data_IF_528863980075
#
_entry.id   IF_528863980075
#
_cell.length_a   1.000
_cell.length_b   1.000
_cell.length_c   1.000
_cell.angle_alpha   90.00
_cell.angle_beta   90.00
_cell.angle_gamma   90.00
#
_symmetry.space_group_name_H-M   'P 1'
#
loop_
_entity.id
_entity.type
_entity.pdbx_description
1 polymer ?
#
# COMPACT_ATOMS: atom_id res chain seq x y z
N UNK A 1 -27.77 -47.70 -35.15
CA UNK A 1 -27.70 -46.52 -34.18
C UNK A 1 -26.81 -45.94 -34.63
N UNK A 2 -26.49 -44.97 -34.73
CA UNK A 2 -25.26 -43.55 -34.89
C UNK A 2 -25.13 -43.14 -33.45
N UNK A 3 -24.31 -42.90 -32.82
CA UNK A 3 -23.89 -42.15 -31.48
C UNK A 3 -23.20 -40.99 -31.89
N UNK A 4 -23.71 -39.91 -32.14
CA UNK A 4 -23.13 -38.36 -32.10
C UNK A 4 -22.73 -38.18 -30.68
N UNK A 5 -21.14 -37.90 -30.82
CA UNK A 5 -20.19 -37.32 -30.13
C UNK A 5 -20.34 -36.01 -29.67
N UNK A 6 -20.68 -35.20 -28.85
CA UNK A 6 -20.89 -34.07 -28.49
C UNK A 6 -19.61 -33.63 -28.24
N UNK A 7 -18.80 -33.01 -28.49
CA UNK A 7 -17.40 -32.13 -27.98
C UNK A 7 -17.37 -31.09 -28.02
N UNK A 8 -17.89 -30.97 -26.03
CA UNK A 8 -17.65 -29.66 -25.77
C UNK A 8 -16.46 -29.34 -25.57
N UNK A 9 -15.97 -28.40 -26.47
CA UNK A 9 -14.80 -27.60 -26.15
C UNK A 9 -15.23 -26.60 -24.89
N UNK A 10 -14.10 -26.48 -23.82
CA UNK A 10 -13.81 -25.63 -22.72
C UNK A 10 -12.95 -24.89 -23.40
N UNK A 11 -13.56 -23.43 -23.68
CA UNK A 11 -12.86 -22.75 -24.07
C UNK A 11 -12.23 -21.99 -22.41
N UNK A 12 -11.30 -22.40 -21.86
CA UNK A 12 -10.42 -21.75 -21.25
C UNK A 12 -9.94 -19.97 -21.19
N UNK A 13 -10.94 -19.63 -21.03
CA UNK A 13 -10.47 -18.21 -21.04
C UNK A 13 -9.19 -17.84 -20.61
N UNK A 14 -8.88 -17.58 -21.49
CA UNK A 14 -7.05 -16.72 -21.03
C UNK A 14 -7.59 -15.26 -20.86
N UNK A 15 -7.05 -14.83 -19.35
CA UNK A 15 -7.18 -13.87 -19.39
C UNK A 15 -6.61 -12.94 -19.95
N UNK A 16 -7.06 -12.30 -20.70
CA UNK A 16 -6.90 -11.26 -21.39
C UNK A 16 -6.07 -10.11 -21.07
N UNK A 17 -4.83 -9.69 -21.16
CA UNK A 17 -3.90 -8.43 -20.30
C UNK A 17 -5.00 -7.10 -21.30
N UNK A 18 -5.58 -6.00 -20.27
CA UNK A 18 -6.22 -5.11 -20.47
C UNK A 18 -5.44 -3.61 -20.62
N UNK A 19 -5.27 -3.47 -21.89
CA UNK A 19 -4.41 -2.52 -22.18
C UNK A 19 -4.59 -1.13 -21.36
N UNK A 20 -5.86 -1.08 -21.32
CA UNK A 20 -6.39 0.54 -20.32
C UNK A 20 -6.12 0.27 -19.30
N UNK A 21 -6.40 -0.72 -18.22
CA UNK A 21 -6.23 -0.98 -17.01
C UNK A 21 -4.85 -0.84 -17.06
N UNK A 22 -3.89 -1.51 -17.83
CA UNK A 22 -2.30 -1.51 -17.75
C UNK A 22 -2.20 0.32 -17.37
N UNK A 23 -2.45 0.86 -18.90
CA UNK A 23 -1.95 2.13 -18.78
C UNK A 23 -2.29 2.91 -17.71
N UNK A 24 -3.54 2.96 -17.48
CA UNK A 24 -3.88 4.08 -16.28
C UNK A 24 -3.29 3.53 -15.02
N UNK A 25 -3.12 2.49 -15.09
CA UNK A 25 -2.33 1.75 -13.61
C UNK A 25 -1.10 1.95 -13.31
N UNK A 26 -0.45 2.31 -14.64
CA UNK A 26 0.84 3.38 -14.94
C UNK A 26 1.02 4.55 -14.32
N UNK A 27 0.35 5.08 -15.15
CA UNK A 27 -0.46 6.63 -14.78
C UNK A 27 0.04 6.51 -13.45
N UNK A 28 -1.16 6.15 -12.42
CA UNK A 28 -1.52 6.03 -11.09
C UNK A 28 -0.10 6.01 -10.44
N UNK A 29 0.89 4.99 -10.97
CA UNK A 29 2.44 4.73 -10.10
C UNK A 29 3.31 5.72 -10.45
N UNK A 30 3.12 6.66 -11.44
CA UNK A 30 4.11 7.61 -11.68
C UNK A 30 3.64 8.75 -10.69
N UNK A 31 2.98 8.61 -10.14
CA UNK A 31 2.63 9.66 -9.27
C UNK A 31 2.84 9.49 -7.86
N UNK A 32 3.34 8.41 -7.56
CA UNK A 32 3.94 7.98 -6.28
C UNK A 32 5.80 8.01 -6.45
N UNK A 33 6.23 7.73 -7.64
CA UNK A 33 7.81 7.71 -7.94
C UNK A 33 8.01 8.07 -8.17
N UNK A 34 9.67 8.50 -8.78
CA UNK A 34 10.76 9.45 -9.33
C UNK A 34 10.99 10.80 -8.14
N UNK A 35 11.00 10.43 -6.88
CA UNK A 35 11.00 11.61 -5.81
C UNK A 35 12.53 11.22 -4.99
N UNK A 36 13.16 10.47 -5.61
CA UNK A 36 14.66 10.05 -5.42
C UNK A 36 14.91 9.69 -3.78
N UNK A 37 14.68 10.82 -2.77
CA UNK A 37 14.50 10.44 -1.22
C UNK A 37 12.94 11.60 -0.77
N UNK A 38 12.89 11.32 0.07
CA UNK A 38 11.96 12.36 1.52
C UNK A 38 11.96 11.73 2.49
N UNK A 39 11.44 12.69 3.39
CA UNK A 39 11.43 12.24 5.30
C UNK A 39 9.85 13.27 5.04
N UNK A 40 9.14 12.58 5.84
CA UNK A 40 8.14 13.15 6.04
C UNK A 40 7.63 12.80 7.49
N UNK A 41 6.63 13.14 8.21
CA UNK A 41 5.78 12.73 9.44
C UNK A 41 4.77 11.81 9.76
N UNK A 42 4.86 11.33 10.40
CA UNK A 42 3.24 10.73 10.30
C UNK A 42 2.81 10.92 11.38
N UNK A 43 1.20 10.93 11.82
CA UNK A 43 0.03 10.54 12.92
C UNK A 43 -0.79 9.04 12.58
N UNK A 44 -0.62 8.26 13.28
CA UNK A 44 -1.63 6.95 12.96
C UNK A 44 -2.29 7.02 14.41
N UNK A 45 -3.53 6.99 14.27
CA UNK A 45 -4.53 7.05 14.92
C UNK A 45 -5.36 6.03 15.22
N UNK A 46 -5.70 4.74 15.91
CA UNK A 46 -6.29 3.24 15.60
C UNK A 46 -7.71 3.90 16.37
N UNK A 47 -8.87 3.28 15.67
CA UNK A 47 -10.24 3.83 15.88
C UNK A 47 -10.89 2.47 16.35
N UNK A 48 -11.30 2.53 17.54
CA UNK A 48 -11.73 1.60 17.79
C UNK A 48 -13.51 1.79 17.73
N UNK A 49 -14.54 0.40 17.36
CA UNK A 49 -16.50 0.65 16.79
C UNK A 49 -16.71 1.59 17.71
N UNK A 50 -16.23 1.66 19.11
CA UNK A 50 -16.46 3.17 19.79
C UNK A 50 -16.46 3.96 20.44
N UNK A 51 -15.35 4.09 19.23
CA UNK A 51 -14.88 5.86 18.92
C UNK A 51 -13.27 6.43 20.03
N UNK A 52 -13.15 5.07 20.66
CA UNK A 52 -11.82 5.31 21.25
C UNK A 52 -10.33 5.27 20.20
N UNK A 53 -9.25 6.24 20.52
CA UNK A 53 -8.26 6.10 20.08
C UNK A 53 -7.23 6.17 20.64
N UNK A 54 -6.22 5.33 20.08
CA UNK A 54 -4.70 5.43 20.81
C UNK A 54 -4.10 6.19 19.04
N UNK A 55 -3.03 6.93 19.83
CA UNK A 55 -2.12 7.78 19.12
C UNK A 55 -0.71 7.56 18.81
N UNK A 56 -0.07 7.17 17.55
CA UNK A 56 1.49 6.86 17.58
C UNK A 56 2.14 8.03 16.66
N UNK A 57 3.30 8.37 17.31
CA UNK A 57 3.94 9.33 15.97
C UNK A 57 5.14 8.69 15.59
N UNK A 58 5.28 8.83 14.09
CA UNK A 58 6.30 8.21 13.40
C UNK A 58 6.93 9.29 12.54
N UNK A 59 8.22 9.26 12.47
CA UNK A 59 9.29 9.32 11.31
C UNK A 59 8.96 8.59 9.99
N UNK A 60 9.05 9.07 8.92
CA UNK A 60 9.05 7.75 7.40
C UNK A 60 10.11 8.79 6.68
N UNK A 61 11.40 7.68 6.50
CA UNK A 61 11.71 8.23 5.37
C UNK A 61 12.33 7.30 4.42
N UNK A 62 12.22 8.15 3.35
CA UNK A 62 11.91 6.59 1.41
C UNK A 62 12.97 7.16 0.90
N UNK A 63 13.56 6.13 0.08
CA UNK A 63 14.88 6.54 -0.71
C UNK A 63 14.49 5.32 -2.13
N UNK A 64 14.56 6.25 -3.21
CA UNK A 64 14.66 5.38 -4.29
C UNK A 64 15.56 4.87 -4.65
N UNK A 65 16.39 4.02 -5.13
CA UNK A 65 17.13 3.24 -6.02
C UNK A 65 17.22 2.10 -6.98
N UNK A 66 17.94 2.10 -7.81
CA UNK A 66 17.45 1.25 -8.93
C UNK A 66 16.58 0.46 -9.48
N UNK A 67 15.69 1.30 -8.94
CA UNK A 67 14.01 1.13 -9.73
C UNK A 67 13.56 0.29 -8.28
N UNK A 68 14.02 0.47 -7.25
CA UNK A 68 13.29 -0.12 -5.96
C UNK A 68 13.11 1.27 -4.92
N UNK A 69 12.08 1.47 -3.88
CA UNK A 69 12.03 1.97 -2.79
C UNK A 69 12.18 1.06 -1.61
N UNK A 70 13.18 2.20 -1.03
CA UNK A 70 13.63 1.22 0.46
C UNK A 70 12.58 2.23 1.63
N UNK A 71 11.82 2.06 2.06
CA UNK A 71 10.79 2.72 3.17
C UNK A 71 11.15 2.36 4.66
N UNK A 72 11.60 3.19 5.49
CA UNK A 72 12.33 3.20 6.86
C UNK A 72 10.97 4.04 7.67
N UNK A 73 10.03 3.12 8.51
CA UNK A 73 8.95 4.29 9.55
C UNK A 73 9.58 3.59 10.85
N UNK A 74 9.89 4.73 11.49
CA UNK A 74 10.28 4.75 13.29
C UNK A 74 9.52 5.30 13.59
N UNK A 75 8.69 4.58 14.92
CA UNK A 75 7.69 5.39 16.01
C UNK A 75 8.71 5.59 17.10
N UNK A 76 8.23 6.95 17.39
CA UNK A 76 8.77 8.27 18.25
C UNK A 76 7.75 8.40 19.77
N UNK A 77 6.23 8.06 19.70
CA UNK A 77 5.53 7.68 20.54
C UNK A 77 4.41 6.78 20.26
N UNK A 78 4.14 6.00 21.31
CA UNK A 78 4.06 6.40 22.80
C UNK A 78 5.22 5.44 23.36
N UNK A 79 5.29 5.70 24.64
CA UNK A 79 7.10 4.70 24.63
C UNK A 79 7.02 3.30 25.11
N UNK A 80 5.87 2.32 24.86
CA UNK A 80 5.06 1.17 24.58
C UNK A 80 6.20 0.68 23.02
N UNK A 81 6.01 1.35 22.37
CA UNK A 81 6.25 1.07 20.70
C UNK A 81 7.33 2.29 20.45
N UNK A 82 7.60 3.00 21.28
CA UNK A 82 9.20 3.77 20.66
C UNK A 82 10.27 3.29 20.54
N UNK A 83 10.69 3.68 19.50
CA UNK A 83 12.04 2.85 18.86
C UNK A 83 11.79 1.88 17.67
N UNK A 84 10.53 0.92 17.83
CA UNK A 84 10.75 0.06 16.68
C UNK A 84 10.29 0.58 15.74
N UNK A 85 11.30 -0.16 14.73
CA UNK A 85 11.05 0.38 13.29
C UNK A 85 10.60 -0.71 12.49
N UNK A 86 10.36 -0.08 10.94
CA UNK A 86 10.12 -1.05 9.98
C UNK A 86 11.06 -0.38 8.82
N UNK A 87 11.61 -1.30 8.26
CA UNK A 87 12.10 -1.10 6.75
C UNK A 87 11.51 -2.05 5.83
N UNK A 88 10.75 -1.20 4.75
CA UNK A 88 10.69 -2.03 3.79
C UNK A 88 11.28 -2.00 2.53
N UNK A 89 11.22 -2.82 1.51
CA UNK A 89 11.88 -2.98 0.29
C UNK A 89 11.27 -3.40 -0.77
N UNK A 90 10.65 -2.61 -1.44
CA UNK A 90 9.83 -3.07 -2.93
C UNK A 90 9.94 -2.55 -4.29
N UNK A 91 10.02 -3.18 -4.98
CA UNK A 91 10.09 -2.94 -6.63
C UNK A 91 9.49 -3.25 -7.40
N UNK A 92 9.42 -3.25 -8.85
CA UNK A 92 8.38 -3.82 -9.70
C UNK A 92 8.81 -5.02 -9.71
N UNK A 93 9.76 -5.59 -9.48
CA UNK A 93 9.89 -7.25 -9.63
C UNK A 93 10.34 -8.30 -8.30
N UNK A 94 9.99 -9.03 -7.91
CA UNK A 94 10.53 -9.78 -7.08
C UNK A 94 9.15 -9.31 -5.47
N UNK A 95 9.50 -10.15 -4.50
CA UNK A 95 8.75 -9.93 -3.52
C UNK A 95 9.40 -9.02 -2.90
N UNK A 96 8.41 -8.10 -2.15
CA UNK A 96 8.69 -6.85 -0.75
C UNK A 96 9.41 -7.93 0.20
N UNK A 97 10.46 -7.06 0.26
CA UNK A 97 10.96 -7.78 1.76
C UNK A 97 10.99 -6.62 2.89
N UNK A 98 10.66 -6.74 4.31
CA UNK A 98 10.59 -6.32 5.12
C UNK A 98 10.94 -6.99 6.43
N UNK A 99 11.26 -5.85 7.16
CA UNK A 99 12.04 -6.10 8.67
C UNK A 99 11.58 -5.37 9.79
N UNK A 100 11.57 -5.49 10.83
CA UNK A 100 10.58 -5.21 12.04
C UNK A 100 11.79 -5.40 12.90
N UNK A 101 12.05 -4.26 13.57
CA UNK A 101 12.86 -3.78 14.78
C UNK A 101 12.14 -3.84 15.85
N UNK A 102 12.54 -4.78 17.07
CA UNK A 102 11.87 -4.73 18.41
C UNK A 102 12.93 -4.57 19.43
N UNK A 103 12.71 -2.82 20.01
CA UNK A 103 13.53 -2.40 20.62
C UNK A 103 13.33 -3.22 22.38
N UNK A 104 12.57 -3.64 22.59
CA UNK A 104 12.07 -4.41 23.72
C UNK A 104 12.42 -5.79 23.98
N UNK A 105 13.15 -6.40 22.60
CA UNK A 105 13.81 -7.55 22.75
C UNK A 105 14.95 -7.07 22.18
N UNK A 106 15.95 -5.89 21.60
CA UNK A 106 16.59 -6.00 20.53
C UNK A 106 16.72 -6.92 19.62
N UNK A 107 15.86 -7.06 18.73
CA UNK A 107 15.71 -8.27 17.60
C UNK A 107 14.84 -7.33 16.39
N UNK A 108 15.61 -7.53 15.62
CA UNK A 108 15.41 -7.58 13.88
C UNK A 108 14.79 -8.85 13.63
N UNK A 109 13.50 -9.16 12.65
CA UNK A 109 12.67 -9.80 12.45
C UNK A 109 12.29 -9.61 11.02
N UNK A 110 12.59 -10.28 10.44
CA UNK A 110 11.84 -10.48 8.92
C UNK A 110 10.88 -10.57 8.72
N UNK A 111 9.92 -10.09 8.07
CA UNK A 111 8.35 -10.69 8.08
C UNK A 111 8.28 -11.52 6.60
N UNK A 112 8.06 -12.69 6.73
CA UNK A 112 7.87 -13.82 5.77
C UNK A 112 6.46 -13.03 4.97
N UNK A 113 6.46 -13.89 4.00
CA UNK A 113 5.82 -13.69 2.83
C UNK A 113 4.26 -13.83 2.70
N UNK A 114 3.80 -14.96 4.14
CA UNK A 114 2.98 -15.62 4.84
C UNK A 114 1.90 -14.82 5.28
N UNK A 115 3.50 -14.23 6.42
CA UNK A 115 2.95 -13.06 7.24
C UNK A 115 2.27 -11.78 7.18
N UNK A 116 2.60 -10.90 5.53
CA UNK A 116 2.54 -10.24 5.09
C UNK A 116 1.59 -9.50 5.20
N UNK A 117 0.21 -10.06 4.46
CA UNK A 117 -1.52 -10.25 5.29
C UNK A 117 -1.69 -9.59 6.30
N UNK A 118 -0.81 -10.20 7.58
CA UNK A 118 -1.04 -9.70 8.64
C UNK A 118 -1.06 -8.30 9.17
N UNK A 119 -1.42 -7.91 10.51
CA UNK A 119 -2.05 -6.40 10.99
C UNK A 119 -1.00 -5.93 11.48
N UNK A 120 -0.02 -4.85 10.16
CA UNK A 120 0.56 -3.82 11.23
C UNK A 120 0.62 -3.13 11.93
N UNK A 121 1.19 -3.14 13.17
CA UNK A 121 1.32 -3.02 14.30
C UNK A 121 -0.07 -2.79 15.21
N UNK A 122 -1.29 -3.70 15.03
CA UNK A 122 -2.31 -3.82 15.59
C UNK A 122 -3.59 -2.36 14.94
N UNK A 123 -2.67 -2.26 13.82
CA UNK A 123 -3.52 -1.42 12.82
C UNK A 123 -4.69 -2.28 11.64
N UNK A 124 -5.18 -1.57 11.25
CA UNK A 124 -6.31 -2.08 10.35
C UNK A 124 -5.72 -2.31 8.57
N UNK A 125 -4.09 -1.66 8.51
CA UNK A 125 -3.16 -1.46 7.33
C UNK A 125 -2.47 -3.03 7.82
N UNK A 126 -2.43 -3.55 6.79
CA UNK A 126 -1.26 -4.82 7.11
C UNK A 126 -0.17 -4.51 6.43
N UNK A 127 1.05 -5.53 6.50
CA UNK A 127 2.23 -5.39 6.15
C UNK A 127 2.44 -4.88 4.79
N UNK A 128 1.36 -5.64 3.92
CA UNK A 128 1.46 -5.72 2.63
C UNK A 128 1.06 -4.57 1.96
N UNK A 129 -0.10 -3.67 2.95
CA UNK A 129 -0.52 -2.25 2.43
C UNK A 129 0.50 -0.97 2.20
N UNK A 130 1.46 -1.82 3.59
CA UNK A 130 2.39 -0.55 3.72
C UNK A 130 3.18 -0.80 3.11
N UNK A 131 3.64 -1.37 2.00
CA UNK A 131 4.60 -1.16 1.13
C UNK A 131 4.49 -0.72 -0.34
N UNK A 132 5.16 0.08 -0.49
CA UNK A 132 5.24 0.87 -1.62
C UNK A 132 4.48 -0.10 -2.69
N UNK A 133 3.27 0.37 -3.48
CA UNK A 133 2.78 -0.08 -4.46
C UNK A 133 3.40 -0.22 -5.45
N UNK A 134 3.81 -1.28 -6.95
CA UNK A 134 3.96 -1.41 -8.15
C UNK A 134 3.29 -2.16 -8.85
N UNK A 135 2.84 -1.29 -10.03
CA UNK A 135 1.63 -1.61 -11.28
C UNK A 135 2.54 -2.65 -11.67
N UNK A 136 3.30 -3.07 -11.68
CA UNK A 136 3.93 -4.80 -12.12
C UNK A 136 3.27 -5.94 -11.31
N UNK A 137 2.95 -5.91 -10.39
CA UNK A 137 2.40 -6.66 -9.01
C UNK A 137 1.39 -7.24 -8.87
N UNK A 138 0.53 -6.17 -10.24
CA UNK A 138 -0.74 -6.74 -10.51
C UNK A 138 -1.28 -6.98 -11.79
N UNK A 139 -2.24 -7.61 -11.98
CA UNK A 139 -2.95 -8.19 -13.28
C UNK A 139 -4.21 -6.71 -13.23
N UNK A 140 -4.14 -6.32 -13.95
CA UNK A 140 -5.18 -4.92 -13.89
C UNK A 140 -6.22 -5.26 -15.10
N UNK A 141 -7.51 -4.59 -14.56
CA UNK A 141 -8.50 -4.72 -15.18
C UNK A 141 -9.69 -3.22 -15.14
N UNK A 142 -9.75 -2.46 -16.57
CA UNK A 142 -10.67 -1.12 -16.62
C UNK A 142 -12.04 -1.59 -16.18
N UNK A 143 -13.01 -1.19 -15.25
CA UNK A 143 -13.80 -1.60 -15.46
C UNK A 143 -15.20 -0.71 -15.93
N UNK A 144 -14.83 0.41 -15.18
CA UNK A 144 -15.85 1.77 -15.65
C UNK A 144 -15.67 2.64 -15.28
N UNK A 145 -16.54 4.03 -15.55
CA UNK A 145 -16.33 5.20 -14.85
C UNK A 145 -17.29 5.52 -14.17
N UNK A 146 -16.57 6.25 -13.28
CA UNK A 146 -18.22 6.79 -12.15
C UNK A 146 -17.76 7.85 -11.46
N UNK A 147 -18.84 8.56 -11.02
CA UNK A 147 -18.13 9.84 -9.63
C UNK A 147 -17.48 9.31 -8.46
N UNK A 148 -16.39 9.48 -7.73
CA UNK A 148 -16.20 9.18 -6.37
C UNK A 148 -16.00 10.48 -5.58
N UNK A 149 -17.15 10.69 -4.88
CA UNK A 149 -17.84 12.22 -4.23
C UNK A 149 -17.99 13.17 -5.43
N UNK A 150 -17.24 14.17 -5.45
CA UNK A 150 -17.49 15.46 -6.25
C UNK A 150 -16.41 15.51 -7.28
N UNK A 151 -15.47 14.08 -7.59
CA UNK A 151 -14.72 13.82 -8.43
C UNK A 151 -15.23 13.13 -9.93
N UNK A 152 -14.63 12.86 -10.99
CA UNK A 152 -14.73 11.92 -11.84
C UNK A 152 -13.82 10.90 -11.53
N UNK A 153 -13.56 9.79 -11.49
CA UNK A 153 -13.40 8.53 -11.63
C UNK A 153 -13.24 7.57 -12.28
N UNK A 154 -11.85 7.20 -12.61
CA UNK A 154 -11.56 5.70 -13.38
C UNK A 154 -11.55 5.06 -11.81
N UNK A 155 -12.45 3.53 -12.43
CA UNK A 155 -12.47 2.59 -11.90
C UNK A 155 -11.86 1.00 -12.41
N UNK A 156 -10.45 0.79 -11.66
CA UNK A 156 -9.83 -0.47 -11.87
C UNK A 156 -9.93 -1.57 -10.71
N UNK A 157 -10.01 -2.89 -11.59
CA UNK A 157 -9.98 -3.85 -10.98
C UNK A 157 -8.44 -4.21 -10.86
N UNK A 158 -7.84 -4.60 -9.77
CA UNK A 158 -6.12 -5.02 -9.43
C UNK A 158 -6.35 -6.32 -9.30
N UNK A 159 -6.05 -8.07 -9.90
CA UNK A 159 -5.22 -8.75 -8.64
C UNK A 159 -4.38 -8.71 -8.22
N UNK A 160 -3.60 -9.01 -6.89
CA UNK A 160 -1.96 -9.54 -7.02
C UNK A 160 -1.66 -10.32 -8.03
N UNK A 161 -0.48 -10.54 -8.11
CA UNK A 161 0.53 -11.56 -8.49
C UNK A 161 0.86 -12.33 -7.65
N UNK A 162 1.37 -11.45 -6.43
CA UNK A 162 1.82 -12.64 -4.99
C UNK A 162 0.43 -13.38 -4.34
N UNK A 163 0.67 -14.67 -4.69
CA UNK A 163 0.02 -15.60 -4.19
C UNK A 163 0.02 -16.19 -2.56
N UNK A 164 0.57 -15.18 -2.05
CA UNK A 164 0.79 -14.95 -0.82
C UNK A 164 -0.14 -13.57 -0.14
N UNK A 165 -0.61 -13.09 -0.79
CA UNK A 165 -1.57 -11.66 -0.50
C UNK A 165 -2.33 -12.40 0.10
N UNK A 166 -3.43 -11.47 0.88
CA UNK A 166 -4.55 -11.36 1.46
C UNK A 166 -5.64 -11.70 0.94
N UNK A 167 -5.65 -10.87 -0.34
CA UNK A 167 -6.70 -10.85 -1.09
C UNK A 167 -6.68 -11.06 -2.21
N UNK A 168 -8.02 -11.64 -2.87
CA UNK A 168 -7.83 -11.93 -4.34
C UNK A 168 -7.33 -10.87 -5.33
N UNK A 169 -8.51 -10.13 -4.88
CA UNK A 169 -8.49 -8.28 -5.48
C UNK A 169 -9.00 -7.17 -5.05
N UNK A 170 -8.30 -6.18 -5.45
CA UNK A 170 -8.80 -4.63 -5.20
C UNK A 170 -9.72 -4.28 -5.98
N UNK A 171 -10.66 -3.68 -5.98
CA UNK A 171 -11.46 -2.42 -6.41
C UNK A 171 -10.37 -0.97 -6.78
N UNK A 172 -9.57 -0.08 -7.41
CA UNK A 172 -9.39 1.46 -7.21
C UNK A 172 -9.82 2.18 -7.58
N UNK A 173 -10.18 3.09 -7.49
CA UNK A 173 -10.48 4.41 -7.78
C UNK A 173 -9.28 5.49 -7.78
N UNK A 174 -9.07 5.97 -9.37
CA UNK A 174 -8.54 6.98 -10.03
C UNK A 174 -9.29 8.00 -9.72
N UNK A 175 -8.86 9.33 -9.63
CA UNK A 175 -9.15 10.78 -10.64
C UNK A 175 -8.86 10.25 -11.44
N UNK A 176 -9.88 11.56 -12.23
CA UNK A 176 -9.48 11.66 -13.78
C UNK A 176 -8.53 12.58 -14.76
N UNK A 177 -8.68 13.22 -13.70
CA UNK A 177 -7.67 14.52 -13.59
C UNK A 177 -5.81 14.24 -13.53
N UNK A 178 -5.54 14.09 -12.28
CA UNK A 178 -4.46 13.40 -11.88
C UNK A 178 -3.67 12.12 -11.74
N UNK A 179 -4.72 11.32 -11.53
CA UNK A 179 -4.37 9.51 -11.76
C UNK A 179 -4.10 9.46 -10.33
N UNK A 180 -4.55 9.81 -9.43
CA UNK A 180 -4.48 9.81 -7.87
C UNK A 180 -5.59 8.73 -7.35
N UNK A 181 -5.15 7.80 -6.49
CA UNK A 181 -6.07 6.87 -5.90
C UNK A 181 -6.70 7.33 -5.02
N UNK A 182 -7.98 7.57 -5.11
CA UNK A 182 -8.60 8.07 -3.66
C UNK A 182 -9.58 7.16 -3.44
N UNK A 183 -9.84 5.65 -3.75
CA UNK A 183 -10.20 4.62 -2.73
C UNK A 183 -10.01 3.89 -3.20
N UNK A 184 -9.82 2.84 -2.19
CA UNK A 184 -9.59 1.02 -2.59
C UNK A 184 -10.07 0.17 -2.01
N UNK A 185 -11.32 -0.64 -2.44
CA UNK A 185 -12.19 -1.51 -1.63
C UNK A 185 -11.21 -2.76 -1.66
N UNK A 186 -11.01 -3.87 -0.75
CA UNK A 186 -9.85 -5.07 -0.36
C UNK A 186 -10.80 -6.05 -0.32
N UNK A 187 -10.69 -6.83 -1.30
CA UNK A 187 -11.43 -8.12 -1.45
C UNK A 187 -10.67 -9.66 -0.39
N UNK A 188 -11.12 -10.74 0.53
CA UNK A 188 -10.05 -11.45 0.94
C UNK A 188 -10.19 -12.73 -0.31
N UNK A 189 -9.82 -13.97 -0.24
CA UNK A 189 -9.74 -14.58 -0.45
C UNK A 189 -10.92 -15.56 -0.83
N UNK A 190 -11.92 -15.20 -0.20
CA UNK A 190 -13.33 -15.65 -0.45
C UNK A 190 -14.36 -14.71 -1.22
N UNK A 191 -13.54 -13.67 -2.02
CA UNK A 191 -14.00 -12.26 -2.35
C UNK A 191 -15.12 -11.43 -1.73
N UNK A 192 -14.84 -11.91 -0.37
CA UNK A 192 -15.69 -11.15 1.03
C UNK A 192 -15.13 -9.39 0.78
N UNK A 193 -15.68 -7.99 0.96
CA UNK A 193 -15.23 -7.05 0.85
C UNK A 193 -14.88 -7.25 2.31
N UNK A 194 -13.17 -7.00 2.56
CA UNK A 194 -12.70 -6.82 4.33
C UNK A 194 -12.45 -5.54 4.69
N UNK A 195 -11.81 -4.74 3.61
CA UNK A 195 -11.82 -3.27 4.32
C UNK A 195 -11.60 -2.19 2.79
N UNK A 196 -12.06 -0.57 3.08
CA UNK A 196 -11.86 0.28 2.35
C UNK A 196 -10.73 1.00 2.91
N UNK A 197 -9.83 1.80 1.72
CA UNK A 197 -9.44 2.95 2.07
C UNK A 197 -9.91 3.77 1.35
N UNK A 198 -9.38 4.65 2.12
CA UNK A 198 -9.71 6.50 1.27
C UNK A 198 -8.50 7.61 1.76
N UNK A 199 -7.87 8.22 0.61
CA UNK A 199 -6.99 9.09 0.79
C UNK A 199 -7.89 10.56 0.38
N UNK A 200 -7.27 10.92 1.12
CA UNK A 200 -8.39 12.97 0.78
C UNK A 200 -6.94 13.99 1.01
N UNK A 201 -7.03 15.60 0.73
CA UNK A 201 -6.04 16.44 1.44
C UNK A 201 -4.96 16.75 0.39
N UNK A 202 -4.80 15.80 -0.89
CA UNK A 202 -3.82 15.68 -1.67
C UNK A 202 -2.79 17.38 -1.83
N UNK A 203 -1.89 17.49 -1.72
CA UNK A 203 -1.27 18.18 -1.95
C UNK A 203 0.05 17.88 -2.69
N UNK A 204 0.07 19.04 -4.03
CA UNK A 204 1.73 19.00 -4.80
C UNK A 204 2.88 19.70 -4.23
N UNK A 205 3.80 18.86 -3.93
CA UNK A 205 4.64 19.22 -3.17
C UNK A 205 5.79 19.62 -4.50
N UNK A 206 6.69 20.50 -3.93
CA UNK A 206 7.84 21.65 -5.28
C UNK A 206 7.60 21.69 -6.56
N UNK A 207 6.02 21.75 -6.79
CA UNK A 207 5.32 21.70 -7.96
C UNK A 207 4.77 19.97 -8.72
N UNK A 208 5.57 18.90 -7.99
CA UNK A 208 5.57 17.82 -8.67
C UNK A 208 5.28 16.61 -8.21
N UNK A 209 5.42 16.59 -6.76
CA UNK A 209 4.50 15.21 -6.09
C UNK A 209 4.20 15.43 -5.16
N UNK A 210 3.10 14.66 -5.50
CA UNK A 210 1.59 14.41 -4.75
C UNK A 210 1.38 13.75 -3.99
N UNK A 211 1.08 14.35 -2.82
CA UNK A 211 0.97 13.11 -1.31
C UNK A 211 -0.41 13.54 -0.35
N UNK A 212 -1.12 12.82 -0.24
CA UNK A 212 -2.27 12.75 0.28
C UNK A 212 -2.03 13.40 1.80
N UNK A 213 -2.93 14.39 3.01
CA UNK A 213 -2.15 15.05 3.98
C UNK A 213 -3.32 13.97 4.47
N UNK A 214 -4.14 13.01 4.39
CA UNK A 214 -4.80 11.76 5.66
C UNK A 214 -5.24 10.45 4.21
N UNK A 215 -5.29 9.54 5.33
CA UNK A 215 -5.45 8.46 4.55
C UNK A 215 -6.06 7.51 5.97
N UNK A 216 -7.36 7.22 5.83
CA UNK A 216 -8.44 6.21 6.09
C UNK A 216 -8.17 5.07 5.66
N UNK A 217 -8.18 3.60 6.61
CA UNK A 217 -8.44 2.75 6.68
C UNK A 217 -9.56 1.99 7.05
N UNK A 218 -10.33 1.46 6.87
CA UNK A 218 -11.93 1.17 7.53
C UNK A 218 -12.10 -0.27 7.42
N UNK A 219 -11.77 -1.13 8.31
CA UNK A 219 -12.56 -2.44 8.65
C UNK A 219 -14.30 -2.63 8.43
N UNK A 220 -14.45 -3.24 7.03
CA UNK A 220 -15.69 -3.40 6.62
C UNK A 220 -16.42 -4.40 8.01
N UNK A 221 -15.68 -5.40 8.49
CA UNK A 221 -15.93 -6.79 9.03
C UNK A 221 -16.31 -6.10 10.75
N UNK A 222 -15.78 -5.46 11.32
CA UNK A 222 -15.62 -4.94 12.35
C UNK A 222 -15.92 -3.20 13.08
N UNK A 223 -15.88 -2.43 12.08
CA UNK A 223 -16.18 -0.85 12.14
C UNK A 223 -15.04 -0.27 12.73
N UNK A 224 -13.48 -1.16 12.68
CA UNK A 224 -12.27 -0.90 12.86
C UNK A 224 -11.81 0.33 12.00
N UNK A 225 -10.89 1.21 12.86
CA UNK A 225 -10.34 2.08 11.48
C UNK A 225 -8.96 2.41 11.92
N UNK A 226 -8.39 2.74 10.61
CA UNK A 226 -6.60 3.41 11.26
C UNK A 226 -6.52 4.81 10.54
N UNK A 227 -6.49 6.05 10.92
CA UNK A 227 -6.34 7.25 10.10
C UNK A 227 -4.60 7.27 9.94
N UNK A 228 -4.08 7.57 8.86
CA UNK A 228 -2.89 7.93 8.75
C UNK A 228 -2.48 9.68 8.46
N UNK A 229 -2.53 10.39 9.73
CA UNK A 229 -1.99 11.88 8.79
C UNK A 229 -0.97 12.43 8.57
N UNK A 230 -0.56 12.95 7.65
CA UNK A 230 0.82 12.77 7.06
C UNK A 230 1.22 14.37 7.09
N UNK A 231 2.37 14.76 7.57
CA UNK A 231 3.06 16.22 7.49
C UNK A 231 4.25 16.37 6.99
N UNK A 232 5.38 17.51 6.65
CA UNK A 232 6.20 17.80 7.25
C UNK A 232 7.29 16.95 5.90
N UNK A 233 6.66 17.05 4.97
CA UNK A 233 7.08 16.18 3.56
C UNK A 233 8.21 17.23 3.41
N UNK A 234 9.80 16.58 3.15
CA UNK A 234 10.85 17.29 2.45
C UNK A 234 10.94 16.57 1.09
N UNK A 235 12.03 16.30 0.16
CA UNK A 235 12.13 15.75 -0.82
C UNK A 235 13.88 16.64 -1.33
N UNK A 236 14.21 15.08 -1.72
CA UNK A 236 15.77 16.01 -2.35
C UNK A 236 16.54 16.04 -1.32
N UNK A 237 16.74 15.79 -0.18
CA UNK A 237 17.27 15.78 1.08
C UNK A 237 18.72 15.14 1.47
N UNK A 238 19.26 14.32 0.40
CA UNK A 238 20.30 13.48 0.73
C UNK A 238 20.52 12.44 1.33
N UNK A 239 19.38 11.57 1.53
CA UNK A 239 19.62 10.60 2.81
C UNK A 239 20.40 9.50 2.18
N UNK A 240 21.46 8.67 3.26
CA UNK A 240 22.17 8.05 2.24
C UNK A 240 21.73 6.57 2.45
N UNK A 241 22.23 5.86 1.63
CA UNK A 241 22.21 4.13 1.38
C UNK A 241 22.22 3.60 2.68
N UNK A 242 23.50 3.75 3.36
CA UNK A 242 23.45 3.45 4.78
C UNK A 242 22.37 3.18 5.86
N UNK A 243 21.48 4.09 5.06
CA UNK A 243 20.43 4.47 6.55
C UNK A 243 19.20 3.18 6.19
N UNK A 244 19.30 2.53 5.10
CA UNK A 244 18.00 1.51 4.88
C UNK A 244 18.56 0.18 4.53
N UNK A 245 18.82 0.04 5.94
CA UNK A 245 19.76 -1.09 5.56
C UNK A 245 19.15 -2.05 7.40
N UNK A 246 18.96 -3.56 7.35
CA UNK A 246 18.85 -4.12 8.45
C UNK A 246 19.74 -3.68 9.72
N UNK A 247 20.93 -3.49 9.96
CA UNK A 247 21.99 -3.09 10.66
C UNK A 247 21.54 -1.74 10.66
N UNK A 248 20.95 -0.66 10.46
CA UNK A 248 20.79 0.69 10.64
C UNK A 248 19.52 0.32 11.32
N UNK A 249 18.69 -0.46 11.32
CA UNK A 249 17.35 -0.35 11.69
C UNK A 249 17.49 -0.43 14.25
N UNK A 250 18.54 -1.04 14.25
CA UNK A 250 19.29 -1.01 15.41
C UNK A 250 19.78 -0.22 15.93
N UNK A 251 20.21 0.93 15.17
CA UNK A 251 20.72 2.31 15.42
C UNK A 251 19.80 3.58 15.32
N UNK A 252 18.52 3.08 14.91
CA UNK A 252 17.14 4.28 15.12
C UNK A 252 17.15 5.17 16.68
N UNK A 253 17.55 6.31 16.45
CA UNK A 253 17.07 6.85 18.04
C UNK A 253 15.97 7.97 17.57
#
# INVERSE_FOLDING_TARGET
>A
MRATFLFLCLIAGFAQADPRGDELAQAADRQLHGHGDSESRLVMTLISPRGETATRELRVRSREQDGAERTLMIFDTPRDVAGTALLSESGPQGEDQQWLYLPAVKRVKQIGSRNRSGPFMASEFAFEDIATPYWQKYRHRYLRDEKCGVLDCHVLEREPLDENSGYSRQLVWLDRADKLVRRIEFHDRQGNLVKTYTATGFQRHQGRFWRPAEMLMVNARNGRQTRLAWSGFRFGIGLAESDFNQNALQRVK
#
